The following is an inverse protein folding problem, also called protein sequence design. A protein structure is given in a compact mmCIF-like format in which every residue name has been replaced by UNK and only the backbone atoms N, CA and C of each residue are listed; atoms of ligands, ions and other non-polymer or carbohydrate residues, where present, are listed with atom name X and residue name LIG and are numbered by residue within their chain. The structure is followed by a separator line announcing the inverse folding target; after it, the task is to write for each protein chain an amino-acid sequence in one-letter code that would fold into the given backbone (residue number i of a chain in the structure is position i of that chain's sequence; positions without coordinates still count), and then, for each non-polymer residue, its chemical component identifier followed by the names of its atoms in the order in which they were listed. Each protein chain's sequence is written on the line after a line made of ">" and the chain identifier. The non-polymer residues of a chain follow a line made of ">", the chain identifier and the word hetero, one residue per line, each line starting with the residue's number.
data_IF_884308845633
#
_entry.id   IF_884308845633
#
_cell.length_a   1.000
_cell.length_b   1.000
_cell.length_c   1.000
_cell.angle_alpha   90.00
_cell.angle_beta   90.00
_cell.angle_gamma   90.00
#
_symmetry.space_group_name_H-M   'P 1'
#
loop_
_entity.id
_entity.type
_entity.pdbx_description
1 polymer ?
#
# COMPACT_ATOMS: atom_id res chain seq x y z
N UNK A 1 -55.34 -152.25 94.15
CA UNK A 1 -55.31 -151.20 93.77
C UNK A 1 -54.32 -150.20 93.90
N UNK A 2 -53.86 -149.10 93.51
CA UNK A 2 -54.02 -148.66 91.80
C UNK A 2 -52.95 -148.00 91.22
N UNK A 3 -53.11 -147.12 90.48
CA UNK A 3 -53.61 -146.87 89.43
C UNK A 3 -53.48 -146.88 87.74
N UNK A 4 -54.14 -146.59 86.75
CA UNK A 4 -53.54 -145.81 85.73
C UNK A 4 -53.86 -144.49 85.42
N UNK A 5 -52.20 -144.19 84.88
CA UNK A 5 -52.23 -142.84 84.24
C UNK A 5 -51.51 -142.53 82.43
N UNK A 6 -53.09 -142.34 81.66
CA UNK A 6 -52.46 -142.04 80.42
C UNK A 6 -51.51 -141.10 79.89
N UNK A 7 -50.31 -141.34 79.27
CA UNK A 7 -49.66 -140.68 78.11
C UNK A 7 -50.64 -139.58 77.51
N UNK A 8 -49.99 -138.16 77.68
CA UNK A 8 -50.36 -137.16 77.27
C UNK A 8 -50.50 -136.82 75.50
N UNK A 9 -50.99 -136.42 74.99
CA UNK A 9 -51.06 -136.04 73.62
C UNK A 9 -49.72 -134.93 73.59
N UNK A 10 -49.33 -135.28 72.52
CA UNK A 10 -48.10 -134.99 71.64
C UNK A 10 -48.52 -134.06 70.59
N UNK A 11 -49.19 -132.57 71.14
CA UNK A 11 -49.49 -131.52 70.18
C UNK A 11 -48.33 -130.35 69.58
N UNK A 12 -47.97 -130.73 68.43
CA UNK A 12 -46.80 -129.70 67.53
C UNK A 12 -47.66 -129.24 66.31
N UNK A 13 -47.49 -127.90 66.82
CA UNK A 13 -48.45 -126.70 66.16
C UNK A 13 -49.76 -127.30 65.96
N UNK A 14 -50.41 -127.34 66.79
CA UNK A 14 -52.23 -127.25 67.20
C UNK A 14 -52.49 -128.79 66.65
N UNK A 15 -51.91 -129.55 66.27
CA UNK A 15 -51.92 -130.90 65.71
C UNK A 15 -51.57 -131.29 66.95
N UNK A 16 -52.86 -133.00 66.98
CA UNK A 16 -52.51 -134.26 68.29
C UNK A 16 -51.23 -135.30 67.32
N UNK A 17 -50.48 -135.19 67.53
CA UNK A 17 -49.49 -136.39 66.52
C UNK A 17 -49.63 -137.72 67.60
N UNK A 18 -50.65 -137.99 68.30
CA UNK A 18 -50.71 -139.31 69.36
C UNK A 18 -51.34 -140.19 68.63
N UNK A 19 -52.12 -139.88 67.42
CA UNK A 19 -53.13 -141.10 66.72
C UNK A 19 -52.67 -140.64 65.30
N UNK A 20 -51.33 -140.69 64.94
CA UNK A 20 -51.47 -140.39 63.37
C UNK A 20 -49.99 -141.34 63.31
N UNK A 21 -50.30 -142.55 61.63
CA UNK A 21 -49.29 -143.14 61.73
C UNK A 21 -48.11 -142.75 61.35
N UNK A 22 -46.98 -143.69 60.93
CA UNK A 22 -45.78 -143.01 60.89
C UNK A 22 -45.59 -141.96 59.49
N UNK A 23 -45.98 -142.57 58.18
CA UNK A 23 -46.06 -141.94 57.14
C UNK A 23 -47.19 -140.87 57.48
N UNK A 24 -47.92 -140.41 58.06
CA UNK A 24 -48.77 -139.28 58.34
C UNK A 24 -47.62 -138.15 59.37
N UNK A 25 -47.25 -138.89 60.06
CA UNK A 25 -45.94 -137.87 60.80
C UNK A 25 -44.68 -137.32 59.90
N UNK A 26 -44.47 -138.72 59.28
CA UNK A 26 -43.74 -137.88 57.73
C UNK A 26 -44.14 -136.88 57.02
N UNK A 27 -44.90 -136.59 56.08
CA UNK A 27 -45.86 -135.82 55.94
C UNK A 27 -46.10 -134.55 57.06
N UNK A 28 -46.66 -134.73 57.85
CA UNK A 28 -46.76 -133.78 58.91
C UNK A 28 -45.41 -132.97 59.09
N UNK A 29 -44.54 -133.57 59.47
CA UNK A 29 -42.83 -133.22 59.53
C UNK A 29 -42.31 -132.43 58.29
N UNK A 30 -42.81 -132.66 57.14
CA UNK A 30 -42.17 -131.96 55.55
C UNK A 30 -42.84 -131.13 55.46
N UNK A 31 -44.55 -131.26 56.33
CA UNK A 31 -45.33 -129.98 55.33
C UNK A 31 -45.13 -128.53 56.96
N UNK A 32 -44.75 -129.17 57.68
CA UNK A 32 -43.75 -127.87 58.84
C UNK A 32 -42.74 -127.28 58.47
N UNK A 33 -41.63 -128.16 57.73
CA UNK A 33 -40.16 -127.78 57.21
C UNK A 33 -40.66 -127.25 56.08
N UNK A 34 -41.63 -126.95 55.28
CA UNK A 34 -41.73 -126.32 54.08
C UNK A 34 -42.93 -125.27 55.20
N UNK A 35 -43.01 -125.00 55.93
CA UNK A 35 -43.97 -123.73 56.26
C UNK A 35 -42.62 -122.82 57.03
N UNK A 36 -41.99 -124.24 57.98
CA UNK A 36 -40.53 -122.82 58.32
C UNK A 36 -39.86 -122.41 57.34
N UNK A 37 -39.81 -122.98 56.41
CA UNK A 37 -38.58 -122.85 54.84
C UNK A 37 -39.35 -121.42 54.62
N UNK A 38 -40.88 -121.17 54.45
CA UNK A 38 -41.51 -120.62 53.79
C UNK A 38 -41.40 -118.99 54.80
N UNK A 39 -41.52 -119.40 55.96
CA UNK A 39 -41.33 -118.07 57.48
C UNK A 39 -40.04 -117.97 57.30
N UNK A 40 -39.02 -118.34 56.62
CA UNK A 40 -37.91 -118.32 56.31
C UNK A 40 -37.43 -116.96 55.70
N UNK A 41 -38.05 -117.22 54.14
CA UNK A 41 -38.11 -116.90 52.90
C UNK A 41 -39.00 -115.59 53.01
N UNK A 42 -40.27 -115.71 53.87
CA UNK A 42 -40.20 -113.90 53.59
C UNK A 42 -39.64 -113.25 54.62
N UNK A 43 -38.88 -114.01 56.00
CA UNK A 43 -38.70 -112.85 56.64
C UNK A 43 -37.35 -112.48 55.96
N UNK A 44 -36.99 -113.22 55.59
CA UNK A 44 -35.27 -112.67 54.45
C UNK A 44 -36.37 -111.57 53.56
N UNK A 45 -37.49 -111.97 52.81
CA UNK A 45 -37.68 -111.12 52.04
C UNK A 45 -37.81 -109.59 52.63
N UNK A 46 -38.50 -109.62 53.93
CA UNK A 46 -39.24 -108.16 54.72
C UNK A 46 -37.84 -107.63 55.06
N UNK A 47 -36.57 -108.51 55.74
CA UNK A 47 -35.28 -107.70 56.10
C UNK A 47 -34.84 -107.12 54.72
N UNK A 48 -34.93 -107.63 53.70
CA UNK A 48 -33.83 -107.15 52.58
C UNK A 48 -34.79 -105.87 52.09
N UNK A 49 -36.10 -106.26 51.86
CA UNK A 49 -36.88 -104.69 52.00
C UNK A 49 -37.11 -103.56 52.73
N UNK A 50 -36.66 -103.78 53.98
CA UNK A 50 -36.52 -102.93 55.01
C UNK A 50 -34.98 -102.56 54.93
N UNK A 51 -33.97 -103.12 54.46
CA UNK A 51 -32.76 -102.58 54.11
C UNK A 51 -32.37 -101.76 52.86
N UNK A 52 -33.23 -102.09 51.60
CA UNK A 52 -33.38 -101.81 50.23
C UNK A 52 -33.83 -99.79 50.83
N UNK A 53 -34.97 -100.05 51.92
CA UNK A 53 -36.02 -98.90 52.10
C UNK A 53 -35.31 -97.89 53.26
N UNK A 54 -34.50 -98.42 53.73
CA UNK A 54 -33.30 -97.80 54.64
C UNK A 54 -32.03 -97.19 53.51
N UNK A 55 -31.83 -98.02 52.84
CA UNK A 55 -30.34 -97.17 52.17
C UNK A 55 -30.96 -96.40 51.16
N UNK A 56 -32.29 -96.16 50.90
CA UNK A 56 -33.09 -95.42 49.94
C UNK A 56 -33.50 -94.25 50.49
N UNK A 57 -33.53 -93.98 52.09
CA UNK A 57 -33.78 -93.25 52.90
C UNK A 57 -32.54 -92.71 53.13
N UNK A 58 -31.69 -93.07 53.26
CA UNK A 58 -30.52 -92.32 53.73
C UNK A 58 -29.76 -91.40 52.15
N UNK A 59 -30.15 -92.60 51.74
CA UNK A 59 -29.91 -92.27 50.06
C UNK A 59 -30.38 -90.38 49.73
N UNK A 60 -31.96 -90.42 49.94
CA UNK A 60 -32.46 -89.44 49.25
C UNK A 60 -32.68 -88.30 50.82
N UNK A 61 -32.33 -88.43 52.21
CA UNK A 61 -31.34 -87.93 52.86
C UNK A 61 -30.37 -86.92 52.51
N UNK A 62 -29.08 -87.81 51.88
CA UNK A 62 -27.83 -87.48 51.80
C UNK A 62 -28.62 -86.15 50.49
N UNK A 63 -29.30 -86.52 49.73
CA UNK A 63 -28.90 -85.95 48.57
C UNK A 63 -30.09 -84.64 48.81
N UNK A 64 -30.76 -84.52 50.00
CA UNK A 64 -32.08 -83.48 50.22
C UNK A 64 -30.54 -82.50 50.95
N UNK A 65 -30.11 -82.83 51.89
CA UNK A 65 -28.35 -82.27 52.24
C UNK A 65 -27.75 -81.43 51.45
N UNK A 66 -27.42 -82.42 50.54
CA UNK A 66 -26.75 -81.35 49.64
C UNK A 66 -27.25 -80.59 48.53
N UNK A 67 -28.28 -80.78 48.33
CA UNK A 67 -29.05 -79.92 47.84
C UNK A 67 -29.36 -78.78 48.67
N UNK A 68 -29.71 -78.91 49.72
CA UNK A 68 -29.81 -77.45 50.85
C UNK A 68 -28.51 -76.83 51.14
N UNK A 69 -27.42 -77.27 51.24
CA UNK A 69 -25.86 -77.05 51.24
C UNK A 69 -25.73 -76.66 49.52
N UNK A 70 -26.15 -77.07 48.76
CA UNK A 70 -26.44 -76.10 47.26
C UNK A 70 -26.80 -74.77 46.84
N UNK A 71 -27.68 -74.58 47.76
CA UNK A 71 -28.69 -74.11 47.81
C UNK A 71 -27.83 -72.44 48.46
N UNK A 72 -27.80 -73.14 49.60
CA UNK A 72 -27.33 -72.13 50.71
C UNK A 72 -25.62 -71.45 50.50
N UNK A 73 -25.30 -72.21 49.10
CA UNK A 73 -24.01 -71.54 48.54
C UNK A 73 -24.56 -70.87 47.48
N UNK A 74 -25.84 -70.85 46.67
CA UNK A 74 -26.36 -70.27 45.44
C UNK A 74 -26.66 -68.86 46.34
N UNK A 75 -27.32 -68.76 47.64
CA UNK A 75 -27.92 -67.62 48.36
C UNK A 75 -26.84 -66.65 48.45
N UNK A 76 -25.47 -67.26 48.84
CA UNK A 76 -24.24 -66.35 49.27
C UNK A 76 -23.26 -65.85 48.62
N UNK A 77 -23.77 -66.67 47.16
CA UNK A 77 -23.04 -66.14 45.71
C UNK A 77 -24.07 -65.34 45.35
N UNK A 78 -25.00 -65.38 45.53
CA UNK A 78 -25.71 -64.13 44.91
C UNK A 78 -25.97 -62.90 46.05
N UNK A 79 -25.72 -63.22 47.24
CA UNK A 79 -25.29 -61.72 48.35
C UNK A 79 -24.03 -61.10 47.84
N UNK A 80 -23.15 -62.00 47.68
CA UNK A 80 -21.69 -61.59 47.21
C UNK A 80 -21.43 -61.04 45.70
N UNK A 81 -22.40 -61.35 45.30
CA UNK A 81 -22.36 -60.62 43.63
C UNK A 81 -23.10 -59.21 43.93
N UNK A 82 -24.41 -59.21 44.32
CA UNK A 82 -24.67 -58.22 44.63
C UNK A 82 -23.88 -56.94 45.56
N UNK A 83 -23.42 -57.50 46.48
CA UNK A 83 -22.04 -56.24 47.67
C UNK A 83 -21.30 -55.72 46.81
N UNK A 84 -20.84 -56.70 45.61
CA UNK A 84 -19.64 -56.38 44.84
C UNK A 84 -20.20 -55.64 43.32
N UNK A 85 -21.62 -55.64 42.73
CA UNK A 85 -22.10 -55.05 41.77
C UNK A 85 -22.58 -53.06 42.94
N UNK A 86 -23.21 -53.14 43.85
CA UNK A 86 -23.10 -52.23 44.82
C UNK A 86 -21.90 -51.29 45.21
N UNK A 87 -20.54 -51.95 45.30
CA UNK A 87 -19.31 -51.51 45.52
C UNK A 87 -18.92 -50.83 44.23
N UNK A 88 -19.32 -51.47 43.01
CA UNK A 88 -19.12 -50.44 41.41
C UNK A 88 -19.74 -49.60 41.44
N UNK A 89 -21.08 -49.76 41.58
CA UNK A 89 -22.03 -48.95 41.52
C UNK A 89 -21.64 -47.46 42.11
N UNK A 90 -20.92 -47.58 43.74
CA UNK A 90 -20.46 -46.29 44.53
C UNK A 90 -19.09 -46.06 43.70
N UNK A 91 -18.42 -46.89 43.51
CA UNK A 91 -17.41 -46.24 42.75
C UNK A 91 -17.52 -45.73 41.39
N UNK A 92 -18.21 -45.87 40.38
CA UNK A 92 -18.59 -45.19 39.12
C UNK A 92 -19.32 -44.50 39.37
N UNK A 93 -20.34 -44.16 40.44
CA UNK A 93 -21.06 -42.80 40.83
C UNK A 93 -20.00 -41.81 41.22
N UNK A 94 -18.83 -42.10 41.68
CA UNK A 94 -17.78 -41.46 42.91
C UNK A 94 -16.88 -40.79 41.26
N UNK A 95 -16.98 -41.91 40.44
CA UNK A 95 -16.43 -41.51 39.15
C UNK A 95 -16.52 -40.33 38.40
N UNK A 96 -18.16 -40.52 38.13
CA UNK A 96 -18.72 -39.65 37.43
C UNK A 96 -19.05 -38.53 38.37
N UNK A 97 -19.00 -38.80 39.59
CA UNK A 97 -18.99 -36.91 40.13
C UNK A 97 -18.07 -36.02 40.06
N UNK A 98 -16.52 -36.85 40.03
CA UNK A 98 -15.75 -36.34 39.99
C UNK A 98 -14.80 -35.62 38.68
N UNK A 99 -15.43 -36.33 37.65
CA UNK A 99 -15.37 -36.27 36.11
C UNK A 99 -16.08 -34.93 35.74
N UNK A 100 -17.36 -34.86 36.58
CA UNK A 100 -18.30 -33.58 36.37
C UNK A 100 -17.51 -32.27 37.25
N UNK A 101 -17.16 -32.61 37.80
CA UNK A 101 -16.27 -31.67 38.67
C UNK A 101 -15.55 -30.78 38.07
N UNK A 102 -14.38 -32.04 37.41
CA UNK A 102 -13.18 -31.75 36.74
C UNK A 102 -13.30 -31.03 35.83
N UNK A 103 -14.53 -31.18 34.75
CA UNK A 103 -14.81 -30.83 33.68
C UNK A 103 -15.67 -29.38 33.98
N UNK A 104 -16.01 -28.87 34.96
CA UNK A 104 -16.65 -27.85 35.37
C UNK A 104 -15.32 -26.93 36.11
N UNK A 105 -14.59 -26.81 36.46
CA UNK A 105 -13.57 -26.75 36.90
C UNK A 105 -12.76 -25.85 35.54
N UNK A 106 -12.14 -27.39 35.06
CA UNK A 106 -11.51 -26.60 33.33
C UNK A 106 -12.66 -26.07 32.45
N UNK A 107 -14.13 -25.80 32.56
CA UNK A 107 -14.65 -24.95 31.79
C UNK A 107 -13.84 -24.06 32.32
N UNK A 108 -14.42 -23.48 33.90
CA UNK A 108 -13.84 -22.33 34.23
C UNK A 108 -12.99 -21.90 34.40
N UNK A 109 -11.96 -22.64 34.35
CA UNK A 109 -10.07 -22.19 34.10
C UNK A 109 -9.96 -21.45 32.67
N UNK A 110 -10.97 -22.29 31.46
CA UNK A 110 -11.02 -22.11 30.40
C UNK A 110 -11.61 -20.86 29.74
N UNK A 111 -12.91 -20.17 30.49
CA UNK A 111 -13.26 -18.89 30.20
C UNK A 111 -12.33 -17.97 30.86
N UNK A 112 -11.79 -18.27 32.21
CA UNK A 112 -10.93 -17.11 32.96
C UNK A 112 -10.08 -16.88 31.85
N UNK A 113 -8.90 -18.21 31.55
CA UNK A 113 -7.93 -17.70 30.57
C UNK A 113 -8.70 -16.94 28.90
N UNK A 114 -9.61 -17.20 28.23
CA UNK A 114 -10.14 -16.51 27.53
C UNK A 114 -10.63 -15.50 28.12
N UNK A 115 -10.78 -14.71 29.09
CA UNK A 115 -11.00 -13.63 29.23
C UNK A 115 -10.18 -12.74 29.44
N UNK A 116 -8.85 -13.10 30.47
CA UNK A 116 -7.80 -12.73 30.26
C UNK A 116 -6.97 -12.56 29.24
N UNK A 117 -7.10 -13.15 27.86
CA UNK A 117 -6.26 -13.49 26.63
C UNK A 117 -7.28 -12.73 25.84
N UNK A 118 -8.25 -11.87 25.89
CA UNK A 118 -9.26 -11.44 25.28
C UNK A 118 -9.21 -9.60 26.09
N UNK A 119 -8.90 -9.55 27.30
CA UNK A 119 -8.45 -8.24 27.82
C UNK A 119 -7.15 -7.99 27.75
N UNK A 120 -5.96 -8.59 27.62
CA UNK A 120 -4.58 -8.44 26.82
C UNK A 120 -4.44 -8.06 25.69
N UNK A 121 -4.83 -8.33 24.63
CA UNK A 121 -5.28 -8.34 23.26
C UNK A 121 -5.91 -6.37 23.10
N UNK A 122 -6.78 -6.44 23.87
CA UNK A 122 -7.32 -5.64 23.83
C UNK A 122 -6.92 -3.90 24.60
N UNK A 123 -5.43 -4.48 25.45
CA UNK A 123 -5.11 -3.81 26.12
C UNK A 123 -3.58 -3.26 25.14
N UNK A 124 -3.27 -4.51 24.53
CA UNK A 124 -2.44 -4.20 23.36
C UNK A 124 -2.47 -3.26 21.98
N UNK A 125 -4.31 -3.63 21.54
CA UNK A 125 -4.54 -2.91 20.74
C UNK A 125 -4.42 -1.44 20.94
N UNK A 126 -5.09 -0.69 22.36
CA UNK A 126 -4.83 0.43 22.66
C UNK A 126 -3.73 0.79 22.83
N UNK A 127 -2.66 0.24 23.30
CA UNK A 127 -1.61 0.73 23.50
C UNK A 127 -0.91 1.06 22.35
N UNK A 128 -0.96 -0.06 20.89
CA UNK A 128 -0.46 0.45 19.58
C UNK A 128 -1.18 1.47 18.76
N UNK A 129 -2.56 1.88 19.20
CA UNK A 129 -3.65 2.72 18.77
C UNK A 129 -3.05 4.13 19.48
N UNK A 130 -2.56 3.93 21.09
CA UNK A 130 -2.27 5.14 21.02
C UNK A 130 -0.46 5.57 21.05
N UNK A 131 0.66 4.49 20.63
CA UNK A 131 1.61 5.04 19.89
C UNK A 131 1.42 5.33 18.51
N UNK A 132 0.63 5.00 17.29
CA UNK A 132 0.27 5.72 16.21
C UNK A 132 -0.15 6.74 16.28
N UNK A 133 -1.16 7.36 16.91
CA UNK A 133 -1.13 8.90 17.71
C UNK A 133 -0.15 9.36 18.05
N UNK A 134 0.48 9.03 18.94
CA UNK A 134 1.85 9.52 18.76
C UNK A 134 2.53 9.83 17.62
N UNK A 135 3.10 8.79 17.41
CA UNK A 135 3.80 8.99 15.55
C UNK A 135 3.63 10.22 15.07
N UNK A 136 2.06 9.82 14.87
CA UNK A 136 1.20 10.89 13.55
C UNK A 136 1.54 12.60 14.63
N UNK A 137 1.52 12.56 15.56
CA UNK A 137 1.79 14.04 16.22
C UNK A 137 3.16 14.39 16.10
N UNK A 138 4.28 13.57 16.07
CA UNK A 138 5.59 13.87 15.77
C UNK A 138 6.06 14.13 14.44
N UNK A 139 5.15 13.09 13.61
CA UNK A 139 5.49 13.62 11.94
C UNK A 139 5.11 14.92 11.62
N UNK A 140 3.59 15.27 12.05
CA UNK A 140 3.33 16.70 11.99
C UNK A 140 3.93 17.56 12.43
N UNK A 141 4.64 17.62 14.03
CA UNK A 141 5.48 18.77 13.91
C UNK A 141 6.73 18.58 13.20
N UNK A 142 7.46 17.62 13.11
CA UNK A 142 8.72 17.26 11.90
C UNK A 142 8.43 18.25 10.49
N UNK A 143 6.93 17.84 9.84
CA UNK A 143 6.69 18.53 8.70
C UNK A 143 6.74 19.97 8.90
N UNK A 144 5.97 20.65 10.17
CA UNK A 144 6.02 22.10 10.39
C UNK A 144 7.36 22.26 10.92
N UNK A 145 8.24 22.46 11.32
CA UNK A 145 9.54 22.40 11.62
C UNK A 145 10.15 22.62 10.46
N UNK A 146 10.21 21.53 9.50
CA UNK A 146 10.59 21.48 8.35
C UNK A 146 10.31 23.34 7.20
N UNK A 147 8.63 22.86 7.36
CA UNK A 147 8.19 24.08 6.45
C UNK A 147 8.52 25.63 7.02
N UNK A 148 8.54 25.71 8.30
CA UNK A 148 9.09 27.13 9.25
C UNK A 148 10.63 27.42 8.56
N UNK A 149 11.64 25.99 8.70
CA UNK A 149 12.85 25.89 8.09
C UNK A 149 13.42 26.57 6.80
N UNK A 150 12.50 25.80 6.39
CA UNK A 150 12.29 25.78 4.43
C UNK A 150 12.27 27.50 4.60
N UNK A 151 10.96 28.39 4.94
CA UNK A 151 10.55 29.85 4.76
C UNK A 151 11.69 30.48 5.55
N UNK A 152 12.40 30.45 6.32
CA UNK A 152 13.41 30.64 7.18
C UNK A 152 14.70 30.92 6.08
N UNK A 153 14.90 29.51 5.13
CA UNK A 153 15.64 29.84 4.08
C UNK A 153 16.10 30.68 2.87
N UNK A 154 14.48 30.24 2.55
CA UNK A 154 13.83 31.35 1.45
C UNK A 154 13.79 32.75 1.61
N UNK A 155 13.60 33.39 2.85
CA UNK A 155 13.59 34.96 3.56
C UNK A 155 15.35 35.17 3.50
N UNK A 156 15.72 34.32 4.07
CA UNK A 156 17.49 34.83 3.59
C UNK A 156 17.97 34.68 2.51
N UNK A 157 17.44 33.61 1.74
CA UNK A 157 18.11 34.10 0.13
C UNK A 157 17.25 35.50 -0.32
N UNK A 158 16.28 35.77 -0.35
CA UNK A 158 15.60 36.79 -0.96
C UNK A 158 16.40 37.97 -0.45
N UNK A 159 16.74 38.08 0.91
CA UNK A 159 17.47 39.07 1.57
C UNK A 159 18.97 39.39 1.53
N UNK A 160 19.69 38.26 0.99
CA UNK A 160 21.15 38.33 0.11
C UNK A 160 20.89 38.87 -1.40
N UNK A 161 19.67 38.28 -1.91
CA UNK A 161 19.37 38.83 -3.17
C UNK A 161 19.30 40.00 -3.33
N UNK A 162 18.57 40.55 -2.51
CA UNK A 162 18.49 42.15 -2.16
C UNK A 162 19.08 43.25 -1.82
N UNK A 163 20.64 42.71 -1.40
CA UNK A 163 21.73 43.16 -0.99
C UNK A 163 22.78 43.18 -1.79
N UNK A 164 22.82 41.96 -2.88
CA UNK A 164 23.29 41.65 -4.18
C UNK A 164 23.46 42.70 -5.03
N UNK A 165 21.48 42.64 -5.46
CA UNK A 165 21.05 44.07 -6.23
C UNK A 165 21.26 45.56 -5.60
N UNK A 166 21.16 45.58 -4.21
CA UNK A 166 21.72 47.05 -3.77
C UNK A 166 23.17 47.28 -4.05
N UNK A 167 24.02 46.72 -3.72
CA UNK A 167 25.53 46.70 -3.93
C UNK A 167 25.75 46.55 -5.98
N UNK A 168 25.22 46.06 -6.73
CA UNK A 168 25.13 46.02 -7.96
C UNK A 168 24.83 47.61 -8.43
N UNK A 169 23.50 47.91 -8.25
CA UNK A 169 23.10 49.44 -8.58
C UNK A 169 24.47 50.86 -7.97
N UNK A 170 24.61 50.29 -6.92
CA UNK A 170 25.51 51.24 -5.84
C UNK A 170 26.85 51.20 -7.05
N UNK A 171 27.59 50.36 -6.83
CA UNK A 171 28.64 49.93 -8.29
C UNK A 171 28.19 50.60 -9.87
N UNK A 172 27.08 50.56 -10.38
CA UNK A 172 26.74 51.28 -11.47
C UNK A 172 26.75 52.97 -11.18
N UNK A 173 26.04 53.09 -10.35
CA UNK A 173 25.91 54.45 -10.51
C UNK A 173 27.09 55.07 -9.98
N UNK A 174 27.80 54.05 -9.41
CA UNK A 174 29.15 55.09 -9.11
C UNK A 174 30.12 54.85 -10.23
N UNK A 175 29.88 54.25 -11.18
CA UNK A 175 31.21 54.07 -12.59
C UNK A 175 29.89 54.84 -13.25
N UNK A 176 28.42 55.40 -13.12
CA UNK A 176 28.06 56.54 -13.96
C UNK A 176 28.71 57.75 -13.55
N UNK A 177 28.91 57.62 -11.98
CA UNK A 177 29.61 59.29 -11.88
C UNK A 177 30.57 59.27 -12.51
N UNK A 178 31.94 58.48 -11.62
CA UNK A 178 32.69 58.45 -12.64
C UNK A 178 33.23 58.96 -14.37
N UNK A 179 32.35 57.98 -14.93
CA UNK A 179 31.92 58.33 -16.25
C UNK A 179 32.12 59.78 -16.81
N UNK A 180 30.74 60.16 -16.17
CA UNK A 180 30.42 61.61 -16.29
C UNK A 180 31.55 62.80 -15.74
N UNK A 181 32.18 62.86 -14.74
CA UNK A 181 33.17 63.37 -14.21
C UNK A 181 34.48 63.27 -15.15
N UNK A 182 34.27 62.31 -15.69
CA UNK A 182 35.55 62.46 -16.92
C UNK A 182 35.10 62.81 -17.92
N UNK A 183 34.26 63.27 -18.16
CA UNK A 183 33.54 63.95 -19.61
C UNK A 183 33.40 64.60 -19.48
N UNK A 184 33.08 65.48 -18.11
CA UNK A 184 32.78 67.30 -17.43
C UNK A 184 34.28 67.87 -18.09
N UNK A 185 34.54 67.07 -17.21
CA UNK A 185 36.89 67.43 -17.03
C UNK A 185 36.93 67.17 -18.59
N UNK A 186 36.92 66.75 -19.59
CA UNK A 186 37.48 66.50 -21.06
C UNK A 186 36.80 67.50 -21.63
N UNK A 187 35.28 68.21 -21.14
CA UNK A 187 34.85 69.07 -22.31
C UNK A 187 35.45 70.39 -21.46
N UNK A 188 35.09 70.76 -20.59
CA UNK A 188 36.06 71.44 -19.84
C UNK A 188 37.67 72.01 -19.97
N UNK A 189 38.19 70.74 -20.12
CA UNK A 189 39.63 70.96 -20.92
C UNK A 189 39.82 71.17 -22.09
N UNK A 190 39.23 70.56 -23.27
CA UNK A 190 38.63 71.37 -24.52
C UNK A 190 38.21 73.06 -24.58
N UNK A 191 36.91 73.16 -24.00
CA UNK A 191 36.41 74.64 -24.04
C UNK A 191 37.82 75.43 -23.80
N UNK A 192 38.65 75.37 -22.61
CA UNK A 192 39.79 76.34 -22.32
C UNK A 192 41.07 75.87 -23.48
N UNK A 193 41.17 75.18 -24.04
CA UNK A 193 41.64 75.26 -25.11
C UNK A 193 41.35 76.06 -26.46
N UNK A 194 40.30 75.45 -26.39
CA UNK A 194 39.74 76.52 -27.82
C UNK A 194 39.59 78.06 -27.40
N UNK A 195 39.68 78.57 -25.96
CA UNK A 195 39.16 79.63 -26.09
C UNK A 195 40.70 80.15 -25.90
N UNK A 196 41.68 79.16 -25.21
CA UNK A 196 43.18 80.14 -25.53
C UNK A 196 43.36 80.08 -27.05
N UNK A 197 43.13 79.14 -27.57
CA UNK A 197 43.53 79.42 -29.58
C UNK A 197 42.60 80.63 -30.03
N UNK A 198 41.51 80.82 -30.08
CA UNK A 198 40.91 82.09 -30.01
C UNK A 198 41.93 82.95 -29.54
N UNK A 199 42.02 83.20 -28.47
CA UNK A 199 42.65 84.54 -27.71
C UNK A 199 44.15 85.14 -28.22
N UNK A 200 45.06 83.79 -28.90
CA UNK A 200 45.81 83.53 -29.51
C UNK A 200 45.87 84.21 -31.04
N UNK A 201 44.44 83.69 -31.46
CA UNK A 201 44.20 84.28 -32.85
C UNK A 201 43.67 85.41 -32.88
N UNK A 202 43.16 86.12 -32.17
CA UNK A 202 42.71 87.71 -31.57
C UNK A 202 44.23 88.43 -31.59
N UNK A 203 44.95 88.05 -30.59
CA UNK A 203 46.10 88.61 -30.61
C UNK A 203 47.54 88.64 -31.59
N UNK A 204 47.11 87.75 -32.52
CA UNK A 204 47.98 88.09 -33.49
C UNK A 204 47.57 88.77 -34.79
N UNK A 205 46.00 88.61 -34.81
CA UNK A 205 45.34 89.60 -35.80
C UNK A 205 45.28 91.30 -35.37
N UNK A 206 45.24 91.43 -33.93
CA UNK A 206 45.58 92.73 -33.48
C UNK A 206 47.50 93.32 -33.52
N UNK A 207 47.92 92.41 -33.61
CA UNK A 207 49.38 92.66 -33.43
C UNK A 207 49.73 93.11 -35.26
N UNK A 208 49.25 92.06 -36.19
CA UNK A 208 49.44 92.53 -37.50
C UNK A 208 48.78 93.45 -38.00
N UNK A 209 47.04 93.99 -37.34
CA UNK A 209 46.18 95.31 -37.72
C UNK A 209 47.77 95.99 -36.90
N UNK A 210 47.95 96.23 -35.66
CA UNK A 210 49.13 97.48 -35.01
C UNK A 210 49.80 97.48 -35.64
N UNK A 211 50.91 96.89 -36.49
CA UNK A 211 52.00 96.99 -37.35
C UNK A 211 51.59 97.80 -38.37
N UNK A 212 50.42 97.10 -39.13
CA UNK A 212 49.49 97.53 -40.27
C UNK A 212 49.60 99.68 -40.39
N UNK A 213 48.84 99.88 -38.71
CA UNK A 213 48.42 101.06 -38.25
C UNK A 213 49.69 101.83 -38.30
N UNK A 214 50.68 101.26 -37.76
CA UNK A 214 52.09 101.59 -37.13
C UNK A 214 53.14 101.97 -38.90
N UNK A 215 52.70 101.05 -39.69
CA UNK A 215 53.05 101.31 -40.93
C UNK A 215 52.47 102.85 -41.68
N UNK A 216 51.13 102.68 -41.58
CA UNK A 216 50.29 103.71 -42.31
C UNK A 216 50.61 104.78 -41.56
N UNK A 217 50.58 104.99 -40.20
CA UNK A 217 51.16 106.58 -39.88
C UNK A 217 52.28 106.98 -39.94
N UNK A 218 53.98 105.88 -40.42
CA UNK A 218 54.90 105.96 -40.52
C UNK A 218 54.65 106.51 -42.11
N UNK A 219 54.15 106.07 -42.92
CA UNK A 219 53.47 106.17 -44.08
C UNK A 219 52.95 108.08 -44.75
N UNK A 220 52.03 108.24 -43.62
CA UNK A 220 51.39 109.37 -43.58
C UNK A 220 52.39 110.42 -43.02
N UNK A 221 53.17 110.05 -42.29
CA UNK A 221 54.25 111.07 -41.69
C UNK A 221 55.07 111.71 -42.80
N UNK A 222 55.54 110.14 -43.50
CA UNK A 222 56.11 110.62 -44.69
C UNK A 222 55.19 111.55 -46.05
N UNK A 223 54.14 111.38 -46.45
CA UNK A 223 53.37 111.93 -47.00
C UNK A 223 53.44 113.49 -46.47
N UNK A 224 52.89 113.38 -45.35
CA UNK A 224 53.02 114.76 -44.65
C UNK A 224 54.18 115.67 -44.94
N UNK A 225 55.49 114.78 -44.53
CA UNK A 225 56.52 116.08 -44.92
C UNK A 225 56.70 116.42 -46.12
N UNK A 226 56.67 115.31 -47.05
CA UNK A 226 56.57 115.00 -48.57
C UNK A 226 55.66 116.23 -48.79
N UNK A 227 54.53 116.42 -48.40
CA UNK A 227 53.28 117.21 -48.77
C UNK A 227 53.63 118.84 -48.19
N UNK A 228 54.58 118.89 -46.88
CA UNK A 228 54.75 120.09 -46.60
C UNK A 228 56.09 120.84 -47.33
N UNK A 229 56.75 120.06 -47.53
CA UNK A 229 57.78 119.93 -48.79
C UNK A 229 57.54 120.60 -50.32
N UNK A 230 56.32 120.07 -50.75
CA UNK A 230 55.35 119.92 -51.52
C UNK A 230 54.57 121.36 -51.19
N UNK A 231 54.59 121.71 -50.20
CA UNK A 231 53.78 123.29 -50.21
C UNK A 231 54.90 124.33 -49.75
N UNK A 232 55.97 123.68 -49.47
CA UNK A 232 56.96 124.97 -49.40
C UNK A 232 57.54 125.19 -50.60
N UNK A 233 57.77 124.33 -51.42
CA UNK A 233 58.11 124.50 -52.97
C UNK A 233 56.64 125.34 -53.92
N UNK A 234 55.23 124.91 -53.28
CA UNK A 234 54.18 125.71 -53.85
C UNK A 234 54.17 126.83 -53.15
N UNK A 235 54.63 127.21 -52.09
CA UNK A 235 54.59 128.99 -51.49
C UNK A 235 55.79 129.42 -52.12
N UNK A 236 56.63 128.75 -52.57
CA UNK A 236 57.49 129.43 -54.17
C UNK A 236 56.63 129.38 -54.84
N UNK A 237 56.05 128.63 -55.46
CA UNK A 237 55.21 128.54 -56.53
C UNK A 237 54.38 129.10 -56.58
N UNK A 238 53.42 129.53 -55.69
CA UNK A 238 52.34 130.48 -55.52
C UNK A 238 52.18 131.84 -55.48
N UNK A 239 53.30 132.22 -54.95
CA UNK A 239 53.89 133.81 -55.20
C UNK A 239 53.93 133.62 -57.06
N UNK A 240 54.36 132.90 -58.04
CA UNK A 240 53.96 132.62 -59.56
C UNK A 240 52.74 132.08 -59.86
N UNK A 241 51.91 131.74 -58.92
CA UNK A 241 50.55 130.88 -59.59
C UNK A 241 49.51 131.87 -59.11
N UNK A 242 49.77 132.87 -58.16
CA UNK A 242 48.54 133.74 -57.74
C UNK A 242 48.26 134.70 -58.89
N UNK A 243 49.20 135.03 -60.41
CA UNK A 243 48.96 135.30 -61.51
C UNK A 243 47.77 134.86 -62.14
N UNK A 244 47.73 133.36 -62.23
CA UNK A 244 46.78 132.53 -63.04
C UNK A 244 45.86 131.89 -62.66
N UNK A 245 45.19 131.74 -61.38
CA UNK A 245 44.34 131.22 -60.82
C UNK A 245 42.66 132.32 -60.48
N UNK A 246 42.99 133.50 -61.45
CA UNK A 246 41.80 133.98 -61.45
C UNK A 246 40.28 133.47 -62.51
N UNK A 247 41.36 132.51 -63.33
CA UNK A 247 40.45 132.52 -64.30
C UNK A 247 39.36 131.16 -64.98
N UNK A 248 39.10 129.95 -63.88
CA UNK A 248 38.93 129.08 -63.49
C UNK A 248 37.54 128.17 -62.58
N UNK A 249 37.27 128.98 -61.75
CA UNK A 249 36.01 128.65 -60.95
C UNK A 249 34.46 128.78 -61.24
N UNK A 250 34.46 128.11 -62.16
CA UNK A 250 33.15 128.16 -62.83
C UNK A 250 32.15 127.41 -63.12
N UNK A 251 32.83 126.24 -63.30
CA UNK A 251 32.37 125.22 -64.22
C UNK A 251 31.79 124.04 -63.19
N UNK A 252 31.77 123.66 -61.50
CA UNK A 252 31.51 122.89 -61.55
C UNK A 252 29.92 123.14 -60.94
N UNK A 253 29.24 123.29 -61.35
CA UNK A 253 27.71 123.94 -61.07
C UNK A 253 26.93 122.52 -61.85
N UNK A 254 26.92 121.67 -62.62
CA UNK A 254 26.19 121.36 -63.83
C UNK A 254 26.16 120.10 -63.88
N UNK A 255 26.45 119.01 -62.33
CA UNK A 255 26.32 117.33 -62.34
C UNK A 255 25.19 117.09 -61.65
N UNK A 256 23.92 118.14 -61.31
CA UNK A 256 23.02 117.88 -60.30
C UNK A 256 21.72 116.76 -60.76
N UNK A 257 21.93 116.56 -62.18
CA UNK A 257 19.91 116.77 -62.94
C UNK A 257 20.25 114.81 -63.22
N UNK A 258 21.76 114.23 -63.01
CA UNK A 258 20.99 112.59 -63.51
C UNK A 258 20.59 111.65 -62.81
N UNK A 259 20.48 111.86 -61.09
CA UNK A 259 20.21 111.27 -60.21
C UNK A 259 18.55 110.43 -60.32
N UNK A 260 17.54 111.50 -60.88
CA UNK A 260 15.95 111.20 -60.78
C UNK A 260 15.37 110.44 -61.48
N UNK A 261 15.75 109.50 -62.39
CA UNK A 261 15.83 108.30 -63.28
C UNK A 261 16.21 106.79 -62.54
N UNK A 262 16.25 106.73 -61.79
CA UNK A 262 17.22 105.47 -61.09
C UNK A 262 16.11 104.78 -60.34
N UNK A 263 14.94 105.77 -59.77
CA UNK A 263 14.36 105.55 -58.68
C UNK A 263 13.05 104.89 -59.37
N UNK A 264 13.03 104.87 -60.66
CA UNK A 264 11.59 104.16 -61.29
C UNK A 264 11.71 102.86 -61.36
N UNK A 265 13.07 102.22 -62.33
CA UNK A 265 13.21 101.12 -62.38
C UNK A 265 13.31 100.28 -61.40
N UNK A 266 13.48 100.93 -60.14
CA UNK A 266 14.03 99.98 -58.81
C UNK A 266 12.76 99.83 -58.14
N UNK A 267 11.46 100.76 -58.61
CA UNK A 267 10.26 100.46 -58.32
C UNK A 267 9.42 99.45 -58.75
N UNK A 268 9.49 99.27 -60.30
CA UNK A 268 8.83 98.57 -60.75
C UNK A 268 9.66 96.88 -60.98
N UNK A 269 11.08 96.96 -60.71
CA UNK A 269 11.35 95.35 -60.55
C UNK A 269 10.82 94.66 -59.20
N UNK A 270 10.71 95.86 -58.16
CA UNK A 270 10.27 95.19 -56.62
C UNK A 270 9.17 94.95 -56.68
N UNK A 271 7.94 95.54 -57.68
CA UNK A 271 6.75 94.84 -57.81
C UNK A 271 6.14 93.11 -58.18
N UNK A 272 7.67 93.30 -59.31
CA UNK A 272 7.45 92.04 -60.20
C UNK A 272 7.80 90.58 -59.10
N UNK A 273 8.35 91.08 -57.84
CA UNK A 273 9.35 89.79 -57.13
C UNK A 273 8.48 89.35 -56.19
N UNK A 274 7.23 90.20 -55.85
CA UNK A 274 6.21 89.77 -54.90
C UNK A 274 5.36 88.66 -55.04
N UNK A 275 4.86 88.36 -56.21
CA UNK A 275 3.85 87.07 -56.43
C UNK A 275 4.94 85.90 -56.26
N UNK A 276 6.25 85.76 -56.89
CA UNK A 276 7.04 84.77 -56.85
C UNK A 276 7.23 84.25 -55.60
N UNK A 277 7.47 85.48 -54.49
CA UNK A 277 8.04 84.85 -52.99
C UNK A 277 6.61 84.84 -52.26
N UNK A 278 5.31 85.40 -52.50
CA UNK A 278 3.95 84.78 -52.18
C UNK A 278 4.23 83.08 -52.23
N UNK A 279 4.13 82.53 -53.53
CA UNK A 279 4.27 81.08 -53.58
C UNK A 279 5.06 80.48 -53.07
N UNK A 280 6.83 80.89 -53.32
CA UNK A 280 7.67 80.25 -52.25
C UNK A 280 7.22 79.85 -50.71
N UNK A 281 6.62 81.15 -50.23
CA UNK A 281 6.21 81.11 -48.58
C UNK A 281 4.99 80.16 -48.81
N UNK A 282 4.33 80.44 -49.58
CA UNK A 282 3.25 79.20 -49.38
C UNK A 282 3.65 77.47 -49.20
N UNK A 283 4.64 77.37 -50.38
CA UNK A 283 5.20 75.85 -50.31
C UNK A 283 5.91 75.87 -49.70
N UNK A 284 6.51 76.79 -48.60
CA UNK A 284 7.65 75.91 -47.62
C UNK A 284 6.57 76.13 -46.29
N UNK A 285 5.28 76.45 -46.10
CA UNK A 285 4.63 76.31 -45.07
C UNK A 285 3.69 75.13 -45.75
N UNK A 286 3.46 74.74 -46.92
CA UNK A 286 3.34 73.07 -47.41
C UNK A 286 4.36 71.92 -46.72
N UNK A 287 5.15 72.54 -47.73
CA UNK A 287 6.44 71.19 -46.94
C UNK A 287 6.71 71.38 -45.58
N UNK A 288 6.40 71.87 -44.78
CA UNK A 288 7.23 72.02 -43.38
C UNK A 288 6.09 71.06 -42.68
N UNK A 289 4.43 71.42 -43.46
CA UNK A 289 3.46 70.86 -42.61
C UNK A 289 3.49 69.10 -43.34
N UNK A 290 4.02 68.59 -44.54
CA UNK A 290 4.52 67.25 -44.97
C UNK A 290 5.49 66.61 -43.90
N UNK A 291 6.89 67.70 -43.91
CA UNK A 291 7.73 67.02 -42.93
C UNK A 291 7.04 66.87 -41.51
N UNK A 292 6.34 67.35 -41.32
CA UNK A 292 6.24 66.94 -39.66
C UNK A 292 4.91 65.90 -39.60
N UNK A 293 4.15 65.46 -40.61
CA UNK A 293 3.20 64.71 -40.70
C UNK A 293 4.33 63.26 -41.44
N UNK A 294 5.36 63.37 -41.97
CA UNK A 294 6.30 62.55 -42.26
C UNK A 294 6.97 61.97 -40.88
N UNK A 295 7.82 63.00 -39.87
CA UNK A 295 8.33 62.56 -38.69
C UNK A 295 7.44 61.81 -37.90
N UNK A 296 5.72 62.12 -37.62
CA UNK A 296 4.84 61.33 -37.00
C UNK A 296 4.88 60.24 -37.49
N UNK A 297 5.09 60.03 -39.02
CA UNK A 297 4.43 58.47 -39.43
C UNK A 297 5.94 57.86 -39.36
N UNK A 298 7.02 58.52 -38.98
CA UNK A 298 8.45 57.79 -38.98
C UNK A 298 8.54 57.25 -37.18
N UNK A 299 7.82 57.83 -36.41
CA UNK A 299 7.84 57.39 -35.08
C UNK A 299 6.27 56.28 -35.26
N UNK A 300 5.93 56.43 -35.33
CA UNK A 300 4.22 55.45 -35.19
C UNK A 300 5.36 54.38 -36.26
N UNK A 301 5.32 54.03 -37.29
CA UNK A 301 6.12 52.63 -37.65
C UNK A 301 7.17 52.44 -37.14
N UNK A 302 8.02 53.30 -36.42
CA UNK A 302 9.12 52.73 -35.11
C UNK A 302 8.37 51.80 -34.24
N UNK A 303 7.19 52.50 -33.77
CA UNK A 303 6.55 52.02 -32.30
C UNK A 303 5.77 50.44 -33.17
N UNK A 304 5.45 50.58 -34.34
CA UNK A 304 4.17 49.06 -35.19
C UNK A 304 5.55 48.20 -35.18
N UNK A 305 6.45 48.50 -35.64
CA UNK A 305 7.67 47.03 -35.88
C UNK A 305 8.31 46.80 -34.71
N UNK A 306 8.27 47.46 -33.37
CA UNK A 306 8.23 46.93 -32.33
C UNK A 306 7.83 46.24 -31.43
N UNK A 307 6.06 46.47 -31.67
CA UNK A 307 5.06 45.24 -31.37
C UNK A 307 5.14 44.39 -32.17
N UNK A 308 5.07 44.79 -33.62
CA UNK A 308 5.78 43.54 -34.28
C UNK A 308 6.73 42.30 -33.86
N UNK A 309 7.50 42.85 -33.53
CA UNK A 309 8.85 41.82 -32.89
C UNK A 309 8.08 41.43 -31.91
N UNK A 310 7.76 42.10 -30.68
CA UNK A 310 7.19 41.08 -29.36
C UNK A 310 6.16 40.38 -29.45
N UNK A 311 4.89 41.09 -30.35
CA UNK A 311 4.33 39.86 -30.92
C UNK A 311 4.71 38.43 -31.74
N UNK A 312 5.50 38.89 -32.55
CA UNK A 312 6.04 37.89 -33.11
C UNK A 312 6.98 36.46 -32.53
N UNK A 313 7.71 37.00 -30.88
CA UNK A 313 8.06 36.46 -30.13
C UNK A 313 7.31 35.33 -29.16
N UNK A 314 6.58 36.44 -29.26
CA UNK A 314 5.22 35.58 -27.99
C UNK A 314 4.56 34.70 -28.84
N UNK A 315 4.26 34.75 -30.33
CA UNK A 315 3.45 33.99 -31.05
C UNK A 315 4.32 32.60 -30.93
N UNK A 316 5.89 32.86 -31.15
CA UNK A 316 7.04 31.82 -31.45
C UNK A 316 7.30 30.80 -30.00
N UNK A 317 6.95 31.39 -28.79
CA UNK A 317 7.10 30.78 -27.68
C UNK A 317 5.61 29.82 -27.10
N UNK A 318 4.76 30.61 -27.82
CA UNK A 318 3.18 30.03 -27.61
C UNK A 318 3.10 29.01 -28.75
N UNK A 319 3.93 29.25 -29.82
CA UNK A 319 3.76 27.89 -30.70
C UNK A 319 4.56 26.61 -30.23
N UNK A 320 6.03 26.98 -29.49
CA UNK A 320 6.41 26.44 -28.94
C UNK A 320 5.69 25.27 -27.93
N UNK A 321 5.10 26.03 -27.10
CA UNK A 321 4.21 25.30 -25.92
C UNK A 321 3.31 24.74 -26.64
N UNK A 322 2.24 25.06 -27.42
CA UNK A 322 1.41 24.36 -28.11
C UNK A 322 2.38 23.05 -28.83
N UNK A 323 3.45 22.93 -29.27
CA UNK A 323 3.89 21.69 -29.70
C UNK A 323 4.08 20.69 -28.74
N UNK A 324 4.73 21.49 -27.76
CA UNK A 324 5.37 20.46 -26.35
C UNK A 324 4.02 20.26 -25.87
N UNK A 325 2.97 20.71 -25.25
CA UNK A 325 2.21 20.01 -25.18
C UNK A 325 1.00 19.11 -25.78
N UNK A 326 1.00 19.23 -27.04
CA UNK A 326 0.76 18.32 -28.13
C UNK A 326 1.25 16.97 -28.01
N UNK A 327 2.03 16.67 -28.43
CA UNK A 327 3.42 15.72 -27.84
C UNK A 327 3.29 15.06 -26.68
N UNK A 328 2.84 15.72 -25.70
CA UNK A 328 2.36 14.93 -24.22
C UNK A 328 0.80 14.36 -24.35
N UNK A 329 -0.25 15.30 -24.80
CA UNK A 329 -1.19 14.92 -24.98
C UNK A 329 -1.51 13.50 -25.70
N UNK A 330 -1.00 13.37 -26.92
CA UNK A 330 -0.53 12.25 -27.92
C UNK A 330 -0.16 11.27 -26.65
N UNK A 331 0.66 11.28 -26.16
CA UNK A 331 1.60 10.50 -25.59
C UNK A 331 1.07 9.92 -24.70
N UNK A 332 0.32 10.96 -23.19
CA UNK A 332 -0.82 10.31 -22.30
C UNK A 332 -2.07 9.47 -23.04
N UNK A 333 -2.43 9.98 -24.33
CA UNK A 333 -3.56 9.08 -25.29
C UNK A 333 -3.04 7.52 -25.39
N UNK A 334 -2.14 7.57 -26.27
CA UNK A 334 -1.59 6.14 -26.18
C UNK A 334 -0.96 5.76 -24.98
N UNK A 335 -0.98 5.89 -23.94
CA UNK A 335 -0.83 5.75 -22.33
C UNK A 335 -2.11 4.96 -22.19
N UNK A 336 -3.39 5.77 -22.04
CA UNK A 336 -4.59 5.63 -21.85
C UNK A 336 -5.19 4.25 -22.65
N UNK A 337 -4.94 4.61 -23.56
CA UNK A 337 -5.59 3.20 -24.70
C UNK A 337 -4.39 1.99 -24.71
N UNK A 338 -3.05 1.99 -24.48
CA UNK A 338 -3.15 0.58 -24.24
C UNK A 338 -2.94 0.12 -22.30
N UNK A 339 -3.34 0.85 -21.65
CA UNK A 339 -4.08 1.11 -20.26
C UNK A 339 -5.45 0.15 -20.63
N UNK A 340 -5.77 0.73 -21.48
CA UNK A 340 -7.71 0.04 -21.80
C UNK A 340 -7.44 -1.50 -22.10
N UNK A 341 -6.56 -1.35 -23.36
CA UNK A 341 -6.15 -2.61 -23.71
C UNK A 341 -5.77 -3.85 -23.26
N UNK A 342 -4.91 -3.46 -21.67
CA UNK A 342 -4.07 -4.05 -21.46
C UNK A 342 -5.75 -5.05 -20.26
N UNK A 343 -6.39 -3.94 -19.67
CA UNK A 343 -7.57 -4.44 -18.90
C UNK A 343 -8.39 -5.28 -19.24
N UNK A 344 -8.82 -4.39 -20.58
CA UNK A 344 -9.50 -5.59 -21.34
C UNK A 344 -9.13 -7.26 -21.73
N UNK A 345 -7.85 -7.28 -21.92
CA UNK A 345 -7.11 -8.21 -22.07
C UNK A 345 -7.24 -9.28 -20.87
N UNK A 346 -6.71 -8.68 -19.91
CA UNK A 346 -6.65 -9.35 -18.78
C UNK A 346 -8.06 -9.98 -18.09
N UNK A 347 -8.94 -9.30 -18.17
CA UNK A 347 -10.49 -9.62 -18.51
C UNK A 347 -10.32 -10.47 -19.15
N UNK A 348 -10.72 -10.62 -20.49
CA UNK A 348 -11.07 -12.22 -21.15
C UNK A 348 -10.17 -12.94 -20.58
N UNK A 349 -8.55 -13.05 -20.67
CA UNK A 349 -7.97 -13.95 -19.82
C UNK A 349 -8.54 -14.68 -18.62
N UNK A 350 -8.92 -13.75 -17.72
CA UNK A 350 -9.24 -14.37 -16.60
C UNK A 350 -11.03 -14.84 -16.68
N UNK A 351 -11.44 -14.46 -17.24
CA UNK A 351 -12.87 -15.15 -17.58
C UNK A 351 -12.57 -16.53 -18.21
N UNK A 352 -12.29 -16.54 -19.35
CA UNK A 352 -11.15 -17.70 -20.37
C UNK A 352 -10.81 -18.81 -18.77
N UNK A 353 -10.05 -18.22 -18.33
CA UNK A 353 -9.34 -19.34 -17.10
C UNK A 353 -10.46 -19.81 -16.46
N UNK A 354 -11.27 -19.17 -15.96
CA UNK A 354 -12.67 -19.50 -15.10
C UNK A 354 -13.47 -19.92 -15.76
N UNK A 355 -13.82 -19.74 -16.97
CA UNK A 355 -14.66 -20.48 -17.71
C UNK A 355 -14.08 -22.10 -18.06
N UNK A 356 -12.87 -22.21 -18.69
CA UNK A 356 -12.57 -23.39 -18.82
C UNK A 356 -12.64 -24.45 -17.39
N UNK A 357 -12.08 -23.97 -16.62
CA UNK A 357 -12.10 -24.42 -15.16
C UNK A 357 -13.84 -25.13 -14.91
N UNK A 358 -14.89 -24.14 -14.92
CA UNK A 358 -15.88 -24.53 -14.79
C UNK A 358 -16.64 -25.39 -15.98
N UNK A 359 -16.23 -25.67 -16.96
CA UNK A 359 -16.25 -26.96 -17.93
C UNK A 359 -15.67 -27.88 -17.35
N UNK A 360 -14.87 -27.76 -16.91
CA UNK A 360 -13.71 -28.94 -16.45
C UNK A 360 -14.61 -30.23 -15.16
N UNK A 361 -15.13 -28.73 -14.08
CA UNK A 361 -15.67 -29.06 -12.79
C UNK A 361 -17.19 -29.33 -13.64
N UNK A 362 -17.91 -28.87 -14.21
CA UNK A 362 -19.26 -29.19 -14.45
C UNK A 362 -19.04 -30.91 -15.34
N UNK A 363 -18.34 -30.59 -16.33
CA UNK A 363 -18.07 -32.49 -16.50
C UNK A 363 -17.70 -33.52 -15.91
N UNK A 364 -16.55 -32.89 -14.46
CA UNK A 364 -16.12 -34.08 -13.30
C UNK A 364 -17.65 -34.57 -12.88
N UNK A 365 -18.38 -33.46 -12.82
CA UNK A 365 -19.70 -33.83 -11.92
C UNK A 365 -20.91 -34.67 -12.50
N UNK A 366 -20.59 -34.48 -13.81
CA UNK A 366 -21.69 -35.02 -14.45
C UNK A 366 -21.32 -36.71 -14.81
N UNK A 367 -19.88 -36.63 -14.95
CA UNK A 367 -19.46 -38.07 -14.75
C UNK A 367 -19.50 -38.81 -13.76
N UNK A 368 -19.16 -37.93 -12.42
CA UNK A 368 -19.31 -38.47 -11.57
C UNK A 368 -20.85 -38.85 -11.12
N UNK A 369 -22.00 -37.86 -11.84
CA UNK A 369 -23.55 -38.49 -11.59
C UNK A 369 -23.80 -39.64 -12.66
N UNK A 370 -23.24 -39.98 -13.22
CA UNK A 370 -23.66 -40.86 -14.73
C UNK A 370 -22.76 -42.34 -13.67
N UNK A 371 -21.59 -41.80 -12.93
CA UNK A 371 -21.33 -43.70 -12.35
C UNK A 371 -22.19 -43.22 -11.03
N UNK A 372 -22.78 -42.21 -10.76
CA UNK A 372 -23.82 -42.81 -9.37
C UNK A 372 -24.28 -43.70 -9.71
N UNK A 373 -25.62 -42.81 -11.05
CA UNK A 373 -26.90 -43.50 -11.28
C UNK A 373 -26.80 -44.88 -12.33
N UNK A 374 -25.47 -45.02 -12.60
CA UNK A 374 -25.35 -46.83 -12.87
C UNK A 374 -25.30 -47.04 -11.75
N UNK A 375 -24.58 -46.76 -10.55
CA UNK A 375 -24.55 -48.09 -9.15
C UNK A 375 -25.79 -48.32 -8.41
N UNK A 376 -26.58 -46.95 -8.96
CA UNK A 376 -28.06 -46.86 -8.24
C UNK A 376 -28.68 -47.80 -8.78
N UNK A 377 -28.84 -47.98 -10.35
CA UNK A 377 -30.01 -49.20 -10.70
C UNK A 377 -29.02 -50.59 -10.67
N UNK A 378 -27.90 -50.63 -10.50
CA UNK A 378 -27.65 -51.62 -10.20
C UNK A 378 -27.71 -52.36 -8.73
N UNK A 379 -27.67 -51.35 -7.66
CA UNK A 379 -27.85 -51.85 -6.68
C UNK A 379 -29.42 -51.85 -6.12
N UNK A 380 -30.46 -51.26 -7.10
CA UNK A 380 -31.73 -51.76 -6.91
C UNK A 380 -31.94 -53.00 -7.83
N UNK A 381 -31.95 -53.28 -8.97
CA UNK A 381 -31.51 -54.60 -9.66
C UNK A 381 -31.06 -55.60 -8.89
N UNK A 382 -29.79 -55.93 -8.09
CA UNK A 382 -29.56 -56.51 -6.95
C UNK A 382 -30.47 -57.08 -5.62
N UNK A 383 -30.54 -55.42 -5.18
CA UNK A 383 -32.02 -55.60 -3.95
C UNK A 383 -32.82 -56.48 -4.18
N UNK A 384 -33.80 -56.47 -5.56
CA UNK A 384 -34.34 -56.83 -6.16
C UNK A 384 -34.36 -58.75 -6.46
N UNK A 385 -33.07 -59.34 -6.65
CA UNK A 385 -32.85 -60.14 -7.01
C UNK A 385 -32.73 -61.21 -5.61
N UNK A 386 -32.20 -60.58 -4.85
CA UNK A 386 -31.97 -60.60 -3.13
C UNK A 386 -33.24 -61.19 -2.38
N UNK A 387 -33.52 -62.04 -1.88
CA UNK A 387 -34.58 -62.76 -0.73
C UNK A 387 -34.61 -61.96 0.66
N UNK A 388 -33.16 -61.67 1.33
CA UNK A 388 -33.09 -61.25 2.43
C UNK A 388 -33.35 -59.97 2.89
N UNK A 389 -33.06 -59.40 4.06
CA UNK A 389 -33.45 -57.95 4.31
C UNK A 389 -32.06 -57.34 4.81
N UNK A 390 -31.38 -57.00 4.30
CA UNK A 390 -30.22 -56.23 3.99
C UNK A 390 -29.81 -55.27 4.59
N UNK A 391 -31.25 -54.38 4.92
CA UNK A 391 -30.93 -52.95 5.49
C UNK A 391 -30.09 -52.48 6.99
N UNK A 392 -30.39 -54.13 7.74
CA UNK A 392 -29.64 -53.76 9.10
C UNK A 392 -27.82 -53.96 8.78
N UNK A 393 -27.33 -54.76 7.77
CA UNK A 393 -26.08 -55.33 7.63
C UNK A 393 -25.45 -53.19 6.99
N UNK A 394 -26.28 -52.87 5.99
CA UNK A 394 -25.82 -51.74 5.36
C UNK A 394 -25.42 -50.58 5.90
N UNK A 395 -26.69 -50.54 6.89
CA UNK A 395 -26.48 -48.68 8.10
C UNK A 395 -25.41 -49.37 8.56
N UNK A 396 -25.04 -50.46 9.40
CA UNK A 396 -23.90 -50.74 10.25
C UNK A 396 -22.63 -50.26 9.24
N UNK A 397 -22.43 -50.83 7.74
CA UNK A 397 -21.34 -50.21 7.62
C UNK A 397 -21.51 -49.52 6.81
N UNK A 398 -22.38 -48.38 6.45
CA UNK A 398 -22.46 -46.94 6.27
C UNK A 398 -22.17 -46.17 8.27
N UNK A 399 -22.33 -46.60 9.09
CA UNK A 399 -22.08 -46.25 10.03
C UNK A 399 -20.16 -46.12 10.36
N UNK A 400 -19.72 -47.52 9.71
CA UNK A 400 -18.42 -47.58 10.14
C UNK A 400 -17.37 -46.74 8.96
N UNK A 401 -18.26 -46.49 7.71
CA UNK A 401 -17.80 -45.85 6.42
C UNK A 401 -17.68 -43.97 6.82
N UNK A 402 -18.79 -43.60 7.80
CA UNK A 402 -18.73 -42.29 8.41
C UNK A 402 -17.83 -42.15 9.03
N UNK A 403 -17.84 -43.10 10.28
CA UNK A 403 -16.41 -43.06 11.44
C UNK A 403 -15.29 -42.84 10.65
N UNK A 404 -15.21 -43.81 9.59
CA UNK A 404 -13.68 -43.38 8.73
C UNK A 404 -13.40 -42.45 7.92
N UNK A 405 -14.57 -41.67 7.62
CA UNK A 405 -14.49 -40.46 6.80
C UNK A 405 -14.16 -39.36 7.66
N UNK A 406 -14.83 -39.69 9.12
CA UNK A 406 -14.76 -37.91 10.04
C UNK A 406 -13.22 -38.49 10.87
N UNK A 407 -12.77 -39.47 10.57
CA UNK A 407 -11.55 -39.71 10.96
C UNK A 407 -10.11 -39.32 10.25
N UNK A 408 -10.22 -39.73 8.54
CA UNK A 408 -9.53 -39.68 7.29
C UNK A 408 -9.49 -37.42 7.58
N UNK A 409 -10.84 -37.13 7.37
CA UNK A 409 -10.93 -35.76 7.67
C UNK A 409 -10.00 -35.06 9.07
N UNK A 410 -10.46 -35.68 10.20
CA UNK A 410 -9.64 -35.20 11.54
C UNK A 410 -8.43 -35.57 11.14
N UNK A 411 -7.36 -36.45 10.55
CA UNK A 411 -6.27 -36.61 10.31
C UNK A 411 -5.69 -35.64 9.11
N UNK A 412 -6.36 -35.59 8.44
CA UNK A 412 -6.06 -34.02 7.47
C UNK A 412 -5.64 -33.14 8.13
N UNK A 413 -6.87 -32.74 8.69
CA UNK A 413 -6.79 -31.22 9.57
C UNK A 413 -5.62 -31.25 10.55
N UNK A 414 -5.67 -32.54 10.87
CA UNK A 414 -4.18 -32.53 11.94
C UNK A 414 -2.44 -32.58 11.20
N UNK A 415 -2.92 -32.96 10.21
CA UNK A 415 -1.60 -33.03 9.29
C UNK A 415 -1.45 -31.28 8.94
N UNK A 416 -1.99 -31.26 8.26
CA UNK A 416 -2.31 -29.42 8.24
C UNK A 416 -2.09 -28.67 8.94
N UNK A 417 -2.32 -28.57 10.34
CA UNK A 417 -2.02 -28.27 11.81
C UNK A 417 -0.63 -28.61 11.87
N UNK A 418 0.34 -29.73 11.68
CA UNK A 418 1.25 -29.74 11.94
C UNK A 418 1.90 -29.18 11.22
N UNK A 419 2.46 -29.31 9.82
CA UNK A 419 2.43 -28.92 8.88
C UNK A 419 2.83 -27.25 9.41
N UNK A 420 1.67 -26.59 9.31
CA UNK A 420 1.63 -25.23 9.55
C UNK A 420 2.61 -24.58 10.93
N UNK A 421 2.30 -25.60 11.89
CA UNK A 421 3.02 -24.95 13.40
C UNK A 421 4.69 -25.31 13.12
N UNK A 422 4.94 -26.23 12.30
CA UNK A 422 6.36 -26.56 11.76
C UNK A 422 6.83 -25.34 10.66
N UNK A 423 6.08 -24.77 9.84
CA UNK A 423 6.50 -23.33 9.11
C UNK A 423 6.58 -22.23 9.43
N UNK A 424 5.50 -22.62 10.83
CA UNK A 424 5.83 -20.89 11.68
C UNK A 424 7.40 -21.68 12.16
N UNK A 425 7.32 -22.32 13.24
CA UNK A 425 8.81 -22.63 13.75
C UNK A 425 9.87 -22.59 12.64
N UNK A 426 10.13 -22.75 11.70
CA UNK A 426 10.64 -22.45 11.00
C UNK A 426 10.82 -20.87 10.59
N UNK A 427 9.98 -20.29 10.30
CA UNK A 427 9.64 -18.80 10.30
C UNK A 427 11.20 -18.23 11.47
N UNK A 428 10.50 -18.53 13.20
CA UNK A 428 10.76 -18.02 14.18
C UNK A 428 12.23 -18.41 14.09
N UNK A 429 12.60 -19.27 13.93
CA UNK A 429 14.15 -19.47 13.64
C UNK A 429 15.24 -19.13 12.65
N UNK A 430 14.56 -18.76 11.78
CA UNK A 430 14.97 -18.09 10.52
C UNK A 430 15.33 -16.11 11.18
N UNK A 431 13.92 -16.35 11.27
CA UNK A 431 14.15 -14.68 12.45
C UNK A 431 15.07 -14.59 13.52
N UNK A 432 15.03 -15.78 14.33
CA UNK A 432 16.13 -15.72 15.33
C UNK A 432 17.61 -15.66 15.27
N UNK A 433 17.76 -16.51 13.82
CA UNK A 433 19.27 -16.44 13.37
C UNK A 433 19.61 -15.26 12.70
N UNK A 434 18.42 -14.30 12.02
CA UNK A 434 19.00 -13.20 11.35
C UNK A 434 19.35 -12.03 12.41
N UNK A 435 18.44 -12.74 13.97
CA UNK A 435 19.04 -11.46 14.84
C UNK A 435 20.15 -11.48 15.80
N UNK A 436 20.79 -12.59 15.45
CA UNK A 436 22.47 -12.78 15.74
C UNK A 436 22.96 -12.71 14.47
N UNK A 437 22.84 -12.46 13.36
CA UNK A 437 23.80 -11.59 12.57
C UNK A 437 24.23 -13.15 11.80
N UNK A 438 23.61 -14.01 11.56
CA UNK A 438 23.78 -15.38 11.00
C UNK A 438 22.36 -15.23 9.58
N UNK A 439 22.89 -14.90 8.55
CA UNK A 439 22.03 -14.60 7.57
C UNK A 439 21.59 -16.14 6.61
N UNK A 440 20.48 -16.14 6.07
CA UNK A 440 20.14 -17.33 5.54
C UNK A 440 20.71 -18.60 4.64
N UNK A 441 21.81 -17.46 3.80
CA UNK A 441 22.59 -18.15 3.03
C UNK A 441 24.17 -18.86 3.63
N UNK A 442 24.41 -18.82 5.00
CA UNK A 442 25.13 -19.43 5.47
C UNK A 442 24.35 -20.68 6.32
N UNK A 443 23.26 -21.28 6.20
CA UNK A 443 22.82 -22.53 6.70
C UNK A 443 23.25 -23.41 5.93
N UNK A 444 23.56 -23.47 4.65
CA UNK A 444 24.18 -24.75 3.77
C UNK A 444 22.94 -25.82 3.75
N UNK A 445 21.83 -25.73 3.88
CA UNK A 445 20.46 -26.56 3.57
C UNK A 445 19.27 -25.72 3.83
N UNK A 446 18.25 -26.27 2.93
CA UNK A 446 17.08 -26.07 2.69
C UNK A 446 15.99 -26.15 3.24
N UNK A 447 15.36 -25.76 4.45
CA UNK A 447 14.47 -26.66 5.09
C UNK A 447 13.14 -26.88 4.28
N UNK A 448 12.94 -28.47 4.18
CA UNK A 448 11.81 -29.14 3.65
C UNK A 448 10.03 -28.03 4.22
N UNK A 449 9.24 -27.66 3.77
CA UNK A 449 8.40 -27.13 3.45
C UNK A 449 7.20 -28.20 2.80
N UNK A 450 6.13 -28.91 3.49
CA UNK A 450 5.26 -29.68 3.10
C UNK A 450 4.04 -28.79 2.96
N UNK A 451 3.36 -28.76 1.66
CA UNK A 451 2.22 -28.49 1.50
C UNK A 451 1.06 -29.42 1.15
N UNK A 452 0.08 -29.86 2.30
CA UNK A 452 -0.98 -30.95 2.15
C UNK A 452 -1.76 -30.81 0.79
N UNK A 453 -2.57 -32.24 0.72
CA UNK A 453 -3.04 -31.87 -0.65
C UNK A 453 -4.70 -31.51 -0.93
N UNK A 454 -4.69 -30.74 -1.59
CA UNK A 454 -5.71 -29.54 -1.66
C UNK A 454 -5.84 -28.23 -1.22
N UNK A 455 -4.61 -27.88 -0.52
CA UNK A 455 -4.44 -26.16 -0.29
C UNK A 455 -3.37 -25.83 -1.96
N UNK A 456 -3.83 -24.58 -1.70
CA UNK A 456 -3.25 -23.82 -3.14
C UNK A 456 -1.73 -23.08 -3.02
N UNK A 457 -1.24 -23.39 -1.77
CA UNK A 457 -0.08 -22.94 -1.20
C UNK A 457 0.15 -23.29 0.33
N UNK A 458 1.36 -22.69 0.53
CA UNK A 458 1.87 -22.53 2.10
C UNK A 458 0.54 -22.15 3.14
N UNK A 459 0.44 -22.55 4.59
CA UNK A 459 -0.93 -22.55 4.90
C UNK A 459 -0.59 -21.41 6.07
N UNK A 460 -1.45 -20.15 5.65
CA UNK A 460 -1.42 -19.05 6.03
C UNK A 460 -2.58 -18.74 6.91
N UNK A 461 -2.65 -18.94 8.27
CA UNK A 461 -3.25 -18.60 9.21
C UNK A 461 -2.95 -17.98 10.99
N UNK A 462 -3.41 -17.72 11.45
CA UNK A 462 -2.65 -16.79 12.76
C UNK A 462 -1.53 -17.47 13.49
N UNK A 463 -0.40 -16.81 13.43
CA UNK A 463 0.84 -17.58 14.09
C UNK A 463 0.60 -17.65 15.76
N UNK A 464 0.55 -19.12 16.40
CA UNK A 464 0.45 -19.34 17.86
C UNK A 464 0.59 -20.84 18.32
N UNK A 465 0.68 -21.59 17.79
CA UNK A 465 0.24 -22.96 18.00
C UNK A 465 1.40 -23.17 18.69
N UNK A 466 3.11 -22.95 19.10
CA UNK A 466 3.92 -23.35 19.40
C UNK A 466 4.86 -22.65 20.66
N UNK A 467 3.43 -22.43 21.58
CA UNK A 467 3.91 -22.39 22.90
C UNK A 467 3.11 -23.14 23.76
N UNK A 468 3.46 -24.12 24.12
CA UNK A 468 3.04 -24.71 25.44
C UNK A 468 3.94 -24.37 26.09
N UNK A 469 4.25 -23.38 26.97
CA UNK A 469 4.78 -22.89 28.21
C UNK A 469 4.96 -23.96 29.29
N UNK A 470 5.76 -25.46 29.40
CA UNK A 470 5.40 -25.96 30.73
C UNK A 470 6.68 -25.27 31.69
#
# INVERSE_FOLDING_TARGET
>A
MPPKKKKAPVIIDGVDTSQMTREQLEVFALRLKEENEREREERNFFQMERDKIRTFWEITRNELEEARAKLRNKDRQIEEAAEKNEEELKFYKQKVKHLQYEHQSDLTDNKAQSLVALKTAQDEHTAQERKLLQDKRDMKNLIREQEISHQEQTKSLKLQHSEEMYNARNEFESRAKDIELKFEKKYIDLKNDLNTKHNMEIAEVEERKNTQIAELTDHHAKAFNEMKNYYNDITLNNLALISSLKDQMEVLRKQNQRMAKQVADLTAENKKLVLPLQQALADVAEYKRQLQNYEKDKISLANTKLKLNDTTKQLGELQWSYDALELRFEKLQEERDQLHDNFVKAILEVQQKTGVKNILLQKRLETLSQVADHRLVLIGELSSATKEPLFRTNKQLESILAKKNATISDLQYELARVCKAHDDLLETYEQKLISFGIPKDELGFTPLRIVPEGQGGLARGPAGLVTRNR
#
